data_IF_583715646919
#
_entry.id   IF_583715646919
#
_cell.length_a   1.000
_cell.length_b   1.000
_cell.length_c   1.000
_cell.angle_alpha   90.00
_cell.angle_beta   90.00
_cell.angle_gamma   90.00
#
_symmetry.space_group_name_H-M   'P 1'
#
loop_
_entity.id
_entity.type
_entity.pdbx_description
1 polymer ?
#
# COMPACT_ATOMS: atom_id res chain seq x y z
N UNK A 1 29.12 2.97 -8.88
CA UNK A 1 29.15 3.55 -9.09
C UNK A 1 29.44 5.01 -8.50
N UNK A 2 29.99 5.59 -9.37
CA UNK A 2 30.45 7.39 -8.69
C UNK A 2 29.01 7.73 -8.23
N UNK A 3 29.16 7.54 -6.64
CA UNK A 3 28.07 8.03 -5.82
C UNK A 3 28.07 9.65 -6.02
N UNK A 4 26.80 10.60 -6.40
CA UNK A 4 26.66 11.85 -6.24
C UNK A 4 27.31 12.21 -4.93
N UNK A 5 27.27 13.51 -4.50
CA UNK A 5 27.96 13.93 -3.66
C UNK A 5 26.82 14.16 -2.83
N UNK A 6 27.00 14.04 -1.45
CA UNK A 6 25.65 13.91 -0.73
C UNK A 6 25.42 15.21 -0.33
N UNK A 7 24.00 15.40 0.10
CA UNK A 7 23.11 17.04 -0.21
C UNK A 7 23.85 17.95 1.45
N UNK A 8 24.23 18.90 1.73
CA UNK A 8 24.32 19.58 2.59
C UNK A 8 23.73 20.70 3.04
N UNK A 9 23.21 20.61 4.23
CA UNK A 9 22.59 21.67 5.02
C UNK A 9 23.23 22.51 6.10
N UNK A 10 23.32 23.62 6.08
CA UNK A 10 23.90 23.92 7.50
C UNK A 10 23.83 25.43 7.88
N UNK A 11 23.57 25.76 9.10
CA UNK A 11 23.10 26.63 9.46
C UNK A 11 23.85 27.04 10.69
N UNK A 12 24.51 28.39 10.95
CA UNK A 12 25.15 29.15 12.36
C UNK A 12 24.14 29.87 12.98
N UNK A 13 22.87 30.21 12.32
CA UNK A 13 22.09 31.28 13.05
C UNK A 13 20.66 30.85 13.27
N UNK A 14 20.62 29.21 13.54
CA UNK A 14 19.15 28.89 13.68
C UNK A 14 18.16 28.85 12.16
N UNK A 15 18.25 27.95 11.69
CA UNK A 15 17.40 28.00 10.97
C UNK A 15 16.24 26.55 10.95
N UNK A 16 14.82 26.59 10.12
CA UNK A 16 13.90 25.89 9.78
C UNK A 16 14.05 25.84 8.55
N UNK A 17 14.83 24.67 7.12
CA UNK A 17 14.69 25.16 6.01
C UNK A 17 14.88 23.49 5.16
N UNK A 18 14.44 23.47 3.80
CA UNK A 18 14.69 22.29 3.57
C UNK A 18 15.14 22.16 1.84
N UNK A 19 16.26 21.31 1.76
CA UNK A 19 15.76 20.86 0.16
C UNK A 19 14.84 19.89 -0.35
N UNK A 20 14.14 19.76 -1.37
CA UNK A 20 13.30 19.01 -1.77
C UNK A 20 13.08 18.86 -3.41
N UNK A 21 12.19 17.58 -3.29
CA UNK A 21 12.06 17.16 -4.57
C UNK A 21 10.27 16.91 -4.94
N UNK A 22 9.60 17.14 -6.18
CA UNK A 22 8.53 16.63 -6.19
C UNK A 22 8.38 15.38 -7.12
N UNK A 23 7.29 14.78 -5.99
CA UNK A 23 6.79 13.20 -6.88
C UNK A 23 5.48 13.13 -7.06
N UNK A 24 4.76 12.93 -7.82
CA UNK A 24 3.66 12.62 -7.96
C UNK A 24 3.12 10.81 -7.53
N UNK A 25 2.73 10.93 -6.35
CA UNK A 25 1.99 9.63 -5.93
C UNK A 25 0.36 9.10 -5.88
N UNK A 26 0.16 8.04 -5.76
CA UNK A 26 -0.85 6.49 -5.96
C UNK A 26 -1.53 6.85 -4.59
N UNK A 27 -3.10 6.95 -4.82
CA UNK A 27 -3.93 6.89 -3.72
C UNK A 27 -3.90 5.46 -3.23
N UNK A 28 -3.87 5.11 -1.74
CA UNK A 28 -3.80 3.94 -1.30
C UNK A 28 -2.87 3.03 -1.55
N UNK A 29 -1.51 3.57 -2.27
CA UNK A 29 -0.16 2.69 -2.43
C UNK A 29 -0.10 3.08 -0.87
N UNK A 30 1.05 2.33 -0.39
CA UNK A 30 2.39 2.20 0.66
C UNK A 30 3.42 2.67 0.05
N UNK A 31 4.57 3.52 0.94
CA UNK A 31 5.81 4.16 -0.02
C UNK A 31 6.46 4.23 1.19
N UNK A 32 7.69 3.28 1.19
CA UNK A 32 8.71 3.58 2.35
C UNK A 32 9.54 4.70 1.53
N UNK A 33 9.91 5.81 2.43
CA UNK A 33 11.09 6.86 2.36
C UNK A 33 11.73 6.29 3.20
N UNK A 34 13.03 6.80 2.69
CA UNK A 34 14.51 6.58 3.54
C UNK A 34 15.89 7.40 2.90
N UNK A 35 16.68 7.54 3.91
CA UNK A 35 17.66 8.34 3.54
C UNK A 35 19.49 7.77 4.50
N UNK A 36 20.55 7.87 4.14
CA UNK A 36 21.50 8.32 4.82
C UNK A 36 21.62 9.31 5.63
N UNK A 37 21.76 9.62 7.03
CA UNK A 37 21.86 10.78 7.50
C UNK A 37 22.88 11.37 8.31
N UNK A 38 23.97 12.02 8.44
CA UNK A 38 24.94 12.40 9.36
C UNK A 38 24.41 13.76 9.45
N UNK A 39 25.38 14.31 10.71
CA UNK A 39 24.80 15.31 11.49
C UNK A 39 26.38 15.59 12.33
N UNK A 40 26.41 17.28 12.62
CA UNK A 40 27.81 17.59 12.99
C UNK A 40 26.94 18.71 14.10
N UNK A 41 27.34 18.58 15.29
CA UNK A 41 26.59 19.79 16.25
C UNK A 41 25.51 20.31 16.06
N UNK A 42 24.41 19.32 15.71
CA UNK A 42 22.96 19.76 15.33
C UNK A 42 22.05 19.72 16.67
N UNK A 43 21.91 21.23 17.27
CA UNK A 43 21.22 21.89 18.15
C UNK A 43 19.98 22.45 18.12
N UNK A 44 19.24 23.06 19.25
CA UNK A 44 18.21 24.05 18.48
C UNK A 44 17.16 23.89 19.07
N UNK A 45 16.24 24.28 18.84
CA UNK A 45 15.14 23.73 19.42
C UNK A 45 13.93 22.81 18.45
N UNK A 46 14.35 22.98 17.16
CA UNK A 46 13.34 22.00 16.20
C UNK A 46 13.93 20.40 16.43
N UNK A 47 13.32 19.48 15.51
CA UNK A 47 13.51 18.47 15.54
C UNK A 47 14.62 17.82 14.66
N UNK A 48 15.46 19.02 14.17
CA UNK A 48 16.93 18.53 13.84
C UNK A 48 16.83 18.38 12.18
N UNK A 49 17.88 16.86 12.02
CA UNK A 49 17.89 16.59 10.52
C UNK A 49 17.10 15.51 10.18
N UNK A 50 15.86 15.46 9.56
CA UNK A 50 15.03 13.96 9.08
C UNK A 50 14.25 14.46 7.72
N UNK A 51 13.57 13.42 7.38
CA UNK A 51 12.82 13.10 6.09
C UNK A 51 11.14 13.40 6.67
N UNK A 52 10.52 14.18 5.36
CA UNK A 52 9.66 13.87 5.47
C UNK A 52 8.56 14.22 4.34
N UNK A 53 7.37 13.95 3.78
CA UNK A 53 6.26 14.29 2.98
C UNK A 53 5.45 15.62 3.16
N UNK A 54 5.71 16.84 2.58
CA UNK A 54 5.13 18.14 3.08
C UNK A 54 3.63 17.91 3.22
N UNK A 55 2.80 17.01 2.56
CA UNK A 55 1.23 17.78 2.34
C UNK A 55 0.70 16.26 3.73
N UNK A 56 1.63 15.75 4.08
CA UNK A 56 1.19 14.21 4.91
C UNK A 56 1.73 14.72 6.23
N UNK A 57 2.66 15.38 6.75
CA UNK A 57 3.49 16.40 7.80
C UNK A 57 3.87 15.25 8.63
N UNK A 58 3.42 14.98 9.77
CA UNK A 58 4.03 14.07 10.84
C UNK A 58 3.04 12.33 10.68
N UNK A 59 2.62 12.61 9.36
CA UNK A 59 1.92 10.60 8.81
C UNK A 59 3.36 10.07 8.46
N UNK A 60 4.19 11.01 7.93
CA UNK A 60 5.35 10.53 6.91
C UNK A 60 6.63 11.37 6.86
N UNK A 61 7.10 11.20 8.27
CA UNK A 61 8.41 11.75 8.38
C UNK A 61 9.04 10.78 9.31
N UNK A 62 10.49 10.96 9.04
CA UNK A 62 11.20 9.91 10.10
C UNK A 62 11.43 10.34 11.08
N UNK A 63 12.37 9.52 12.06
CA UNK A 63 12.79 10.35 13.38
C UNK A 63 14.32 11.66 13.24
N UNK A 64 13.67 13.07 13.70
CA UNK A 64 15.12 13.68 13.64
C UNK A 64 15.79 13.32 14.28
N UNK A 65 17.03 13.49 13.62
CA UNK A 65 18.85 13.19 14.64
C UNK A 65 19.52 14.75 14.59
N UNK A 66 19.72 14.62 16.10
CA UNK A 66 20.25 16.22 17.11
C UNK A 66 21.64 15.23 16.86
N UNK A 67 22.16 16.29 17.50
CA UNK A 67 23.64 16.22 18.04
C UNK A 67 24.51 15.85 17.12
N UNK A 68 25.87 15.46 17.01
CA UNK A 68 26.94 14.79 16.20
C UNK A 68 26.48 12.87 16.23
N UNK A 69 26.33 12.70 14.82
CA UNK A 69 26.15 11.36 14.26
C UNK A 69 26.80 11.18 13.13
N UNK A 70 28.05 10.04 12.74
CA UNK A 70 27.80 9.29 11.84
C UNK A 70 26.77 9.06 10.73
N UNK A 71 27.21 8.71 9.88
CA UNK A 71 25.81 8.20 8.49
C UNK A 71 24.52 7.03 9.22
N UNK A 72 23.82 7.48 9.86
CA UNK A 72 22.58 6.85 10.02
C UNK A 72 21.67 6.69 9.16
N UNK A 73 20.95 5.38 8.77
CA UNK A 73 19.87 5.07 7.88
C UNK A 73 18.84 5.52 8.67
N UNK A 74 17.94 6.08 8.38
CA UNK A 74 16.72 6.88 8.73
C UNK A 74 15.59 6.19 7.54
N UNK A 75 14.29 5.60 7.79
CA UNK A 75 13.15 5.26 7.42
C UNK A 75 12.30 5.50 7.99
N UNK A 76 10.92 5.75 7.01
CA UNK A 76 9.24 5.94 7.31
C UNK A 76 8.63 5.24 6.42
N UNK A 77 6.97 4.62 6.75
CA UNK A 77 6.59 4.16 5.77
C UNK A 77 5.06 4.85 6.05
N UNK A 78 4.67 5.03 5.11
CA UNK A 78 3.05 5.82 5.40
C UNK A 78 2.18 5.14 3.62
N UNK A 79 1.15 5.58 3.84
CA UNK A 79 -0.10 5.31 2.66
C UNK A 79 -0.33 6.65 2.12
N UNK A 80 -0.39 7.13 1.27
CA UNK A 80 -0.78 7.97 0.49
C UNK A 80 -2.33 7.90 -0.07
N UNK A 81 -3.12 9.10 0.92
CA UNK A 81 -4.33 8.89 0.85
C UNK A 81 -5.39 9.24 -0.69
N UNK A 82 -4.21 9.64 -1.24
CA UNK A 82 -5.45 10.72 -2.48
C UNK A 82 -4.09 10.67 -3.78
N UNK A 83 -4.17 10.72 -5.17
CA UNK A 83 -3.54 10.87 -5.85
C UNK A 83 -3.14 12.48 -5.85
N UNK A 84 -2.04 12.64 -5.85
CA UNK A 84 -1.21 14.26 -5.87
C UNK A 84 0.17 13.53 -6.16
N UNK A 85 0.41 15.06 -6.42
CA UNK A 85 2.06 15.72 -6.22
C UNK A 85 2.31 16.48 -4.90
N UNK A 86 3.19 15.74 -4.41
CA UNK A 86 3.66 15.52 -3.08
C UNK A 86 4.99 16.20 -2.86
N UNK A 87 5.81 17.12 -2.21
CA UNK A 87 6.87 17.19 -2.09
C UNK A 87 8.29 16.79 -0.89
N UNK A 88 9.06 16.00 -1.63
CA UNK A 88 9.25 14.65 -0.59
C UNK A 88 10.57 15.76 -0.39
N UNK A 89 11.11 16.50 1.24
CA UNK A 89 12.20 17.15 1.77
C UNK A 89 12.72 16.32 2.56
N UNK A 90 14.16 17.23 2.23
CA UNK A 90 15.36 16.61 3.29
C UNK A 90 14.96 18.12 4.32
N UNK A 91 14.64 17.78 5.95
CA UNK A 91 14.10 19.01 6.38
C UNK A 91 15.56 18.92 7.49
N UNK A 92 15.84 20.42 7.58
CA UNK A 92 16.69 21.02 8.95
C UNK A 92 16.09 21.73 9.62
N UNK A 93 15.67 21.36 10.70
CA UNK A 93 15.01 22.28 11.83
C UNK A 93 13.73 21.68 12.11
N UNK A 94 13.15 21.85 11.67
CA UNK A 94 11.63 21.18 11.61
C UNK A 94 10.68 21.08 12.78
N UNK A 95 10.10 22.02 12.56
CA UNK A 95 8.83 22.94 13.58
C UNK A 95 9.34 23.16 14.53
N UNK A 96 10.82 24.10 14.51
CA UNK A 96 11.22 25.05 15.04
C UNK A 96 12.89 24.65 14.87
N UNK A 97 13.51 25.84 15.10
CA UNK A 97 14.91 26.39 14.51
C UNK A 97 16.29 25.24 14.91
N UNK A 98 17.15 24.60 13.99
CA UNK A 98 17.80 23.85 14.45
C UNK A 98 19.59 25.23 13.29
N UNK A 99 20.71 24.56 14.20
CA UNK A 99 21.94 24.68 14.47
C UNK A 99 22.55 23.93 13.99
N UNK A 100 24.29 23.57 13.27
CA UNK A 100 25.01 22.52 13.05
C UNK A 100 24.40 22.64 11.60
N UNK A 101 24.89 21.24 11.48
CA UNK A 101 25.30 20.46 9.97
C UNK A 101 24.62 19.51 9.70
N UNK A 102 23.93 19.13 8.58
CA UNK A 102 23.23 17.53 8.29
C UNK A 102 23.75 17.63 6.86
N UNK A 103 23.71 15.90 6.59
CA UNK A 103 24.52 15.35 5.09
C UNK A 103 23.03 14.51 5.03
N UNK A 104 22.43 14.47 3.57
CA UNK A 104 21.66 13.71 3.52
C UNK A 104 22.29 12.97 1.80
N UNK A 105 22.31 11.46 1.84
CA UNK A 105 22.61 10.67 1.01
C UNK A 105 21.64 9.42 0.43
N UNK A 106 21.61 8.69 -0.41
CA UNK A 106 21.07 7.61 -0.63
C UNK A 106 19.56 8.25 -0.43
N UNK A 107 18.55 9.05 -0.95
CA UNK A 107 16.96 9.48 -0.77
C UNK A 107 16.74 8.19 -1.39
N UNK A 108 15.87 7.51 -0.70
CA UNK A 108 14.78 6.96 -1.30
C UNK A 108 13.55 6.92 -1.00
N UNK A 109 12.27 6.80 -2.48
CA UNK A 109 11.10 6.85 -2.38
C UNK A 109 10.68 5.94 -2.83
N UNK A 110 10.39 4.18 -2.46
CA UNK A 110 9.70 2.81 -3.05
C UNK A 110 8.42 3.50 -2.82
N UNK A 111 8.02 2.13 -4.11
CA UNK A 111 6.25 1.91 -3.50
C UNK A 111 6.77 0.36 -2.76
N UNK A 112 6.61 0.56 -1.55
CA UNK A 112 5.86 -0.53 -0.98
C UNK A 112 5.44 -1.26 -1.84
N UNK A 113 5.13 -2.17 -2.68
CA UNK A 113 4.59 -3.37 -2.96
C UNK A 113 5.06 -4.54 -1.76
N UNK A 114 3.04 -4.78 -1.45
CA UNK A 114 3.52 -5.87 -0.16
C UNK A 114 4.03 -6.67 -0.48
N UNK A 115 5.30 -7.26 -0.54
CA UNK A 115 5.95 -8.32 -0.67
C UNK A 115 4.97 -9.21 0.07
N UNK A 116 3.83 -9.91 -0.46
CA UNK A 116 3.46 -10.77 0.07
C UNK A 116 4.35 -12.13 0.30
N UNK A 117 5.60 -12.19 0.86
CA UNK A 117 5.94 -13.77 1.19
C UNK A 117 4.76 -14.38 1.76
N UNK A 118 3.83 -15.06 1.05
CA UNK A 118 2.99 -16.51 1.32
C UNK A 118 3.91 -17.42 1.94
N UNK A 119 3.79 -17.08 3.09
CA UNK A 119 4.24 -17.61 4.26
C UNK A 119 2.99 -18.12 4.49
N UNK A 120 2.13 -18.60 3.25
CA UNK A 120 1.26 -19.73 3.50
C UNK A 120 1.92 -20.52 3.46
N UNK A 121 2.18 -22.06 4.76
CA UNK A 121 2.21 -22.97 4.48
C UNK A 121 1.38 -23.73 3.93
N UNK A 122 0.71 -22.98 2.75
CA UNK A 122 0.49 -23.96 1.94
C UNK A 122 1.24 -24.76 0.46
N UNK A 123 2.45 -24.48 1.30
CA UNK A 123 3.93 -24.34 -0.04
C UNK A 123 4.13 -25.36 -0.29
N UNK A 124 3.26 -26.77 -0.31
CA UNK A 124 3.46 -28.46 -0.80
C UNK A 124 2.00 -28.88 -1.10
N UNK A 125 1.22 -27.94 -1.03
CA UNK A 125 -0.65 -28.82 -1.57
C UNK A 125 -1.07 -28.64 -2.82
N UNK A 126 -0.70 -29.75 -3.39
CA UNK A 126 -1.19 -29.81 -5.06
C UNK A 126 -2.81 -29.18 -4.91
N UNK A 127 -2.80 -28.21 -6.11
CA UNK A 127 -3.71 -27.22 -6.55
C UNK A 127 -4.52 -28.38 -7.59
N UNK A 128 -5.81 -28.43 -7.18
CA UNK A 128 -6.78 -29.26 -7.59
C UNK A 128 -7.08 -28.48 -9.11
N UNK A 129 -7.42 -27.58 -9.03
CA UNK A 129 -8.13 -26.69 -10.26
C UNK A 129 -7.57 -24.79 -10.40
N UNK A 130 -6.97 -24.56 -11.39
CA UNK A 130 -6.54 -23.12 -11.72
C UNK A 130 -7.76 -22.10 -12.54
N UNK A 131 -8.03 -20.97 -12.04
CA UNK A 131 -8.93 -20.26 -12.25
C UNK A 131 -8.26 -18.59 -12.56
N UNK A 132 -8.29 -18.18 -13.63
CA UNK A 132 -7.81 -16.75 -13.79
C UNK A 132 -9.03 -15.73 -13.63
N UNK A 133 -8.68 -14.53 -13.31
CA UNK A 133 -9.60 -13.22 -13.24
C UNK A 133 -8.13 -12.18 -13.48
N UNK A 134 -8.75 -10.82 -13.76
CA UNK A 134 -8.17 -9.58 -14.57
C UNK A 134 -8.93 -8.32 -13.66
N UNK A 135 -8.48 -7.36 -13.40
CA UNK A 135 -8.85 -6.60 -13.57
C UNK A 135 -8.42 -5.47 -14.47
N UNK A 136 -9.88 -4.46 -15.17
CA UNK A 136 -9.49 -4.05 -16.43
C UNK A 136 -10.21 -3.07 -16.26
N UNK A 137 -10.07 -2.15 -17.37
CA UNK A 137 -9.59 -0.26 -17.30
C UNK A 137 -11.18 -0.24 -17.35
N UNK A 138 -12.19 0.59 -16.43
CA UNK A 138 -13.72 0.78 -16.69
C UNK A 138 -14.17 0.35 -15.34
N UNK A 139 -13.34 -0.32 -14.02
CA UNK A 139 -13.87 -0.48 -12.78
C UNK A 139 -14.64 -1.98 -13.14
N UNK A 140 -13.92 -2.51 -13.81
CA UNK A 140 -14.49 -4.17 -14.77
C UNK A 140 -13.48 -5.25 -13.87
N UNK A 141 -14.12 -6.46 -13.96
CA UNK A 141 -13.48 -7.41 -14.27
C UNK A 141 -13.45 -8.47 -15.77
N UNK A 142 -12.20 -8.52 -16.06
CA UNK A 142 -12.19 -9.73 -17.09
C UNK A 142 -13.30 -10.45 -17.41
N UNK A 143 -13.95 -11.19 -16.65
CA UNK A 143 -14.82 -12.13 -16.79
C UNK A 143 -15.87 -11.94 -15.50
N UNK A 144 -17.04 -11.92 -15.74
CA UNK A 144 -18.34 -11.38 -15.23
C UNK A 144 -18.59 -13.24 -14.53
N UNK A 145 -18.51 -14.62 -15.09
CA UNK A 145 -18.75 -15.63 -14.34
C UNK A 145 -17.48 -16.32 -14.29
N UNK A 146 -16.70 -16.86 -13.51
CA UNK A 146 -16.08 -18.08 -13.25
C UNK A 146 -16.63 -18.85 -12.77
N UNK A 147 -16.32 -20.60 -12.96
CA UNK A 147 -16.63 -21.75 -12.58
C UNK A 147 -15.63 -22.43 -11.84
N UNK A 148 -15.92 -23.31 -11.07
CA UNK A 148 -15.33 -23.57 -10.00
C UNK A 148 -15.90 -25.36 -9.76
N UNK A 149 -15.07 -26.45 -9.71
CA UNK A 149 -15.76 -27.63 -9.00
C UNK A 149 -15.47 -27.52 -7.38
N UNK A 150 -16.63 -28.22 -6.35
CA UNK A 150 -16.70 -28.06 -5.25
C UNK A 150 -15.74 -28.54 -4.41
N UNK A 151 -15.27 -28.06 -3.26
CA UNK A 151 -14.41 -28.55 -2.00
C UNK A 151 -12.99 -28.14 -2.49
N UNK A 152 -12.94 -27.95 -3.62
CA UNK A 152 -11.30 -28.43 -4.21
C UNK A 152 -10.19 -27.58 -3.77
N UNK A 153 -9.04 -27.27 -3.63
CA UNK A 153 -8.46 -26.48 -3.48
C UNK A 153 -7.72 -25.61 -4.46
N UNK A 154 -7.98 -24.31 -4.70
CA UNK A 154 -8.00 -23.61 -6.19
C UNK A 154 -6.92 -22.61 -5.99
N UNK A 155 -6.54 -22.53 -7.09
CA UNK A 155 -5.45 -21.58 -7.49
C UNK A 155 -6.23 -20.10 -8.44
N UNK A 156 -6.21 -19.50 -7.77
CA UNK A 156 -7.00 -18.28 -8.56
C UNK A 156 -5.71 -16.88 -9.14
N UNK A 157 -5.56 -17.08 -10.29
CA UNK A 157 -4.57 -16.30 -10.46
C UNK A 157 -5.22 -15.15 -11.05
N UNK A 158 -5.01 -13.77 -10.11
CA UNK A 158 -5.65 -11.85 -10.24
C UNK A 158 -4.66 -11.30 -10.64
N UNK A 159 -5.17 -10.83 -11.51
CA UNK A 159 -4.24 -9.60 -12.36
C UNK A 159 -4.76 -8.81 -12.15
N UNK A 160 -3.64 -7.30 -12.32
CA UNK A 160 -4.52 -6.03 -12.38
C UNK A 160 -3.97 -5.25 -13.74
N UNK A 161 -4.11 -5.31 -14.13
CA UNK A 161 -4.50 -4.58 -16.00
C UNK A 161 -4.80 -3.11 -16.16
N UNK A 162 -5.27 -2.50 -15.18
CA UNK A 162 -5.60 -1.27 -14.80
C UNK A 162 -4.26 -0.40 -14.34
N UNK A 163 -5.17 1.01 -14.03
CA UNK A 163 -3.78 2.15 -13.61
C UNK A 163 -4.38 2.55 -12.05
N UNK A 164 -5.16 1.61 -11.50
CA UNK A 164 -5.44 2.21 -9.87
C UNK A 164 -5.53 0.81 -9.44
N UNK A 165 -5.52 0.53 -7.93
CA UNK A 165 -5.50 -0.70 -7.04
C UNK A 165 -6.89 -1.66 -7.21
N UNK A 166 -7.00 -2.92 -7.29
CA UNK A 166 -7.96 -3.27 -6.59
C UNK A 166 -7.86 -4.73 -6.29
N UNK A 167 -8.95 -5.05 -5.37
CA UNK A 167 -8.57 -6.57 -5.30
C UNK A 167 -9.76 -6.98 -5.45
N UNK A 168 -9.63 -8.48 -5.17
CA UNK A 168 -10.85 -9.40 -5.48
C UNK A 168 -11.16 -10.38 -4.12
N UNK A 169 -12.58 -9.98 -3.62
CA UNK A 169 -13.10 -10.49 -2.82
C UNK A 169 -14.61 -11.55 -2.83
N UNK A 170 -14.37 -12.65 -2.69
CA UNK A 170 -15.69 -13.64 -3.10
C UNK A 170 -16.17 -13.69 -1.78
N UNK A 171 -17.47 -13.50 -1.35
CA UNK A 171 -18.54 -13.50 -0.65
C UNK A 171 -19.60 -14.39 -0.46
N UNK A 172 -20.10 -15.08 0.90
CA UNK A 172 -21.34 -16.05 0.93
C UNK A 172 -22.74 -15.36 -0.46
N UNK A 173 -23.50 -16.55 -0.90
CA UNK A 173 -24.67 -16.38 -1.05
C UNK A 173 -25.62 -15.39 -0.87
N UNK A 174 -26.04 -14.38 -1.38
CA UNK A 174 -27.02 -13.12 -0.50
C UNK A 174 -26.36 -12.25 -0.04
N UNK A 175 -24.49 -12.20 0.23
CA UNK A 175 -24.69 -11.05 0.89
C UNK A 175 -23.38 -9.87 0.45
N UNK A 176 -23.37 -9.98 -0.64
CA UNK A 176 -23.26 -8.94 -2.08
C UNK A 176 -23.49 -7.85 -1.48
N UNK A 177 -24.60 -7.08 -1.37
CA UNK A 177 -24.98 -5.56 -1.12
C UNK A 177 -24.47 -5.44 0.49
N UNK A 178 -24.63 -6.55 1.55
CA UNK A 178 -23.94 -6.46 2.70
C UNK A 178 -22.68 -5.88 2.77
N UNK A 179 -21.93 -6.74 2.00
CA UNK A 179 -20.74 -7.20 1.94
C UNK A 179 -19.75 -5.63 1.31
N UNK A 180 -20.40 -5.08 0.59
CA UNK A 180 -20.38 -3.93 -0.43
C UNK A 180 -21.26 -2.58 0.23
N UNK A 181 -21.67 -2.46 1.12
CA UNK A 181 -21.93 -1.45 2.19
C UNK A 181 -21.21 -0.92 3.45
N UNK A 182 -20.68 -2.61 3.69
CA UNK A 182 -19.62 -2.13 4.84
C UNK A 182 -18.31 -1.71 4.09
N UNK A 183 -17.74 -1.93 3.22
CA UNK A 183 -16.82 -1.06 2.54
C UNK A 183 -17.03 0.49 2.25
N UNK A 184 -18.02 0.90 2.05
CA UNK A 184 -18.50 2.45 2.14
C UNK A 184 -18.30 2.66 3.55
N UNK A 185 -18.30 2.24 4.78
CA UNK A 185 -18.18 2.61 5.98
C UNK A 185 -16.78 2.37 6.51
N UNK A 186 -16.25 1.96 5.86
CA UNK A 186 -14.25 1.78 5.82
C UNK A 186 -13.77 3.10 5.25
N UNK A 187 -14.46 3.87 4.61
CA UNK A 187 -13.82 5.39 4.26
C UNK A 187 -13.59 6.33 5.40
N UNK A 188 -14.33 5.67 6.24
CA UNK A 188 -14.18 6.42 7.42
C UNK A 188 -12.85 6.10 8.74
N UNK A 189 -12.19 4.87 8.24
CA UNK A 189 -11.61 3.92 9.08
C UNK A 189 -9.48 4.48 8.69
N UNK A 190 -9.15 5.00 9.65
CA UNK A 190 -8.10 5.54 9.21
C UNK A 190 -7.05 4.08 9.01
N UNK A 191 -7.99 3.21 9.19
CA UNK A 191 -7.14 1.50 9.10
C UNK A 191 -7.50 0.91 8.47
N UNK A 192 -8.21 1.43 7.24
CA UNK A 192 -8.68 0.59 6.06
C UNK A 192 -7.93 0.32 5.25
N UNK A 193 -6.73 1.47 4.71
CA UNK A 193 -6.00 1.04 3.65
C UNK A 193 -5.16 -0.47 4.21
N UNK A 194 -5.11 -0.35 5.28
CA UNK A 194 -3.97 -1.96 6.03
C UNK A 194 -4.71 -3.32 6.26
N UNK A 195 -6.41 -2.93 6.24
CA UNK A 195 -7.25 -3.96 5.79
C UNK A 195 -7.23 -4.21 4.62
N UNK A 196 -6.72 -3.57 3.43
CA UNK A 196 -6.79 -3.75 2.42
C UNK A 196 -8.07 -3.66 2.25
N UNK A 197 -8.88 -2.86 2.81
CA UNK A 197 -10.61 -2.13 2.34
C UNK A 197 -11.38 -3.41 2.40
N UNK A 198 -10.99 -4.88 2.86
CA UNK A 198 -11.98 -6.13 3.30
C UNK A 198 -12.75 -5.80 5.05
N UNK A 199 -13.92 -5.68 4.60
CA UNK A 199 -14.68 -5.35 5.86
C UNK A 199 -14.40 -7.11 7.00
N UNK A 200 -14.32 -6.80 8.26
CA UNK A 200 -14.02 -8.48 9.14
C UNK A 200 -15.23 -8.75 8.89
N UNK A 201 -15.56 -9.69 8.00
CA UNK A 201 -17.08 -10.35 8.27
C UNK A 201 -17.13 -12.10 7.70
N UNK A 202 -17.62 -12.36 8.37
CA UNK A 202 -17.54 -13.55 8.61
C UNK A 202 -18.31 -14.53 6.99
N UNK A 203 -18.73 -13.61 6.35
CA UNK A 203 -19.30 -13.55 5.02
C UNK A 203 -18.24 -13.77 3.85
N UNK A 204 -17.08 -13.17 4.16
CA UNK A 204 -15.99 -12.90 3.21
C UNK A 204 -15.69 -14.74 3.63
N UNK A 205 -15.38 -15.29 1.92
CA UNK A 205 -14.85 -16.97 2.39
C UNK A 205 -13.15 -16.58 1.71
N UNK A 206 -13.17 -15.75 0.73
CA UNK A 206 -11.67 -15.55 -0.03
C UNK A 206 -11.27 -14.56 -0.07
N UNK A 207 -10.08 -13.82 -0.39
CA UNK A 207 -9.45 -12.31 -0.89
C UNK A 207 -8.15 -12.22 -0.99
N UNK A 208 -8.07 -11.46 -2.21
CA UNK A 208 -6.94 -10.65 -2.61
C UNK A 208 -6.26 -9.37 -1.59
N UNK A 209 -5.49 -9.33 -1.61
CA UNK A 209 -4.82 -8.04 -0.96
C UNK A 209 -5.41 -6.67 -1.94
N UNK A 210 -4.63 -5.88 -1.83
CA UNK A 210 -4.43 -4.75 -3.22
C UNK A 210 -3.84 -5.36 -3.80
N UNK A 211 -4.39 -5.32 -5.55
CA UNK A 211 -3.43 -5.72 -6.28
C UNK A 211 -2.80 -4.28 -6.97
N UNK A 212 -1.74 -3.51 -6.84
CA UNK A 212 -1.01 -2.40 -7.48
C UNK A 212 -1.25 -2.82 -9.10
N UNK A 213 -1.55 -1.69 -10.13
CA UNK A 213 -1.37 -1.63 -11.49
C UNK A 213 -0.56 -2.18 -11.93
N UNK A 214 -0.65 -3.22 -13.23
CA UNK A 214 0.47 -3.75 -13.55
C UNK A 214 0.92 -4.80 -12.60
N UNK A 215 0.45 -5.61 -11.70
CA UNK A 215 0.74 -6.48 -11.01
C UNK A 215 0.22 -7.62 -10.97
N UNK A 216 0.33 -9.06 -10.03
CA UNK A 216 -0.71 -10.24 -9.96
C UNK A 216 -0.32 -10.57 -8.44
N UNK A 217 -1.58 -11.37 -7.99
CA UNK A 217 -1.41 -12.40 -6.97
C UNK A 217 -2.45 -13.53 -7.36
N UNK A 218 -1.40 -14.36 -6.66
CA UNK A 218 -1.99 -15.79 -6.99
C UNK A 218 -3.10 -15.93 -5.29
N UNK A 219 -4.00 -16.37 -5.29
CA UNK A 219 -5.09 -16.62 -4.52
C UNK A 219 -5.35 -17.90 -4.39
N UNK A 220 -4.84 -18.55 -3.29
CA UNK A 220 -4.85 -20.40 -3.12
C UNK A 220 -5.99 -20.33 -1.82
N UNK A 221 -7.27 -20.79 -2.43
CA UNK A 221 -8.29 -21.29 -1.56
C UNK A 221 -9.06 -22.57 -1.56
N UNK A 222 -9.63 -23.04 -0.51
CA UNK A 222 -10.71 -23.84 -0.64
C UNK A 222 -12.17 -23.17 -1.12
N UNK A 223 -12.75 -24.24 -2.45
CA UNK A 223 -13.58 -23.21 -3.11
C UNK A 223 -14.66 -24.06 -2.19
N UNK A 224 -16.13 -23.41 -1.92
CA UNK A 224 -17.27 -23.97 -1.07
C UNK A 224 -17.63 -25.42 -1.46
N UNK A 225 -17.64 -26.42 -0.90
CA UNK A 225 -18.66 -27.34 -0.76
C UNK A 225 -20.10 -27.93 -1.52
N UNK A 226 -20.62 -26.54 -0.95
CA UNK A 226 -22.07 -26.72 -1.65
C UNK A 226 -22.27 -25.96 -2.99
N UNK A 227 -22.81 -26.57 -4.07
CA UNK A 227 -22.96 -25.99 -5.15
C UNK A 227 -23.41 -24.90 -5.42
N UNK A 228 -23.72 -23.50 -6.06
CA UNK A 228 -24.09 -22.18 -5.95
C UNK A 228 -23.96 -21.19 -6.27
N UNK A 229 -24.36 -20.37 -6.52
CA UNK A 229 -23.40 -18.58 -7.04
C UNK A 229 -22.97 -17.99 -5.99
N UNK A 230 -21.64 -17.68 -5.85
CA UNK A 230 -20.56 -16.94 -4.60
C UNK A 230 -20.76 -15.60 -5.63
N UNK A 231 -21.06 -14.57 -4.43
CA UNK A 231 -20.51 -13.54 -5.60
C UNK A 231 -19.18 -12.95 -5.60
N UNK A 232 -18.12 -12.28 -6.06
CA UNK A 232 -17.28 -11.50 -6.12
C UNK A 232 -17.23 -10.51 -6.51
N UNK A 233 -16.25 -9.26 -5.78
CA UNK A 233 -16.51 -7.71 -5.82
C UNK A 233 -15.07 -7.37 -5.51
N UNK A 234 -15.00 -6.41 -6.41
CA UNK A 234 -13.57 -5.53 -6.01
C UNK A 234 -14.33 -4.12 -4.34
N UNK A 235 -13.30 -4.59 -3.14
CA UNK A 235 -13.98 -3.57 -2.07
C UNK A 235 -13.22 -2.76 -1.74
N UNK A 236 -12.65 -2.01 -2.77
CA UNK A 236 -12.02 -0.58 -3.12
C UNK A 236 -12.99 0.51 -3.19
N UNK A 237 -12.77 1.38 -1.99
CA UNK A 237 -13.89 2.23 -2.24
C UNK A 237 -15.04 2.79 -2.92
N UNK A 238 -16.44 2.64 -3.03
CA UNK A 238 -17.35 2.78 -4.24
C UNK A 238 -17.18 1.55 -5.47
N UNK A 239 -16.06 1.06 -5.35
CA UNK A 239 -15.55 0.14 -6.70
C UNK A 239 -16.82 -1.49 -7.09
N UNK A 240 -17.60 -1.49 -5.81
CA UNK A 240 -18.15 -2.65 -5.50
C UNK A 240 -19.38 -2.54 -6.41
N UNK A 241 -20.12 -1.67 -6.78
CA UNK A 241 -21.17 -1.30 -7.48
C UNK A 241 -21.18 -1.50 -8.93
N UNK A 242 -19.83 -1.39 -9.61
CA UNK A 242 -19.54 -1.81 -10.50
C UNK A 242 -18.35 -3.11 -10.97
N UNK A 243 -17.86 -3.04 -9.95
CA UNK A 243 -16.72 -3.90 -9.85
C UNK A 243 -17.19 -5.02 -9.36
N UNK A 244 -17.67 -6.44 -10.33
CA UNK A 244 -18.52 -7.51 -9.77
C UNK A 244 -18.61 -8.68 -10.63
N UNK A 245 -18.36 -10.04 -10.07
CA UNK A 245 -18.98 -11.01 -10.83
C UNK A 245 -19.64 -11.93 -10.32
N UNK A 246 -19.45 -13.70 -9.76
CA UNK A 246 -20.08 -14.84 -9.79
C UNK A 246 -19.09 -15.98 -10.21
N UNK A 247 -18.65 -16.31 -8.58
CA UNK A 247 -17.92 -17.70 -8.71
C UNK A 247 -19.27 -18.94 -9.05
N UNK A 248 -19.34 -19.70 -9.61
CA UNK A 248 -20.55 -20.59 -9.78
C UNK A 248 -19.27 -21.81 -9.63
N UNK A 249 -20.02 -22.30 -8.42
CA UNK A 249 -19.73 -23.62 -8.04
C UNK A 249 -21.02 -24.68 -8.23
N UNK A 250 -19.83 -25.16 -9.53
CA UNK A 250 -20.73 -26.64 -9.81
C UNK A 250 -21.52 -27.62 -8.86
N UNK A 251 -22.70 -28.39 -9.47
CA UNK A 251 -23.03 -29.13 -8.88
C UNK A 251 -22.27 -30.68 -8.58
#
# INVERSE_FOLDING_TARGET
>A
PAGTAPLRISATGGQDTRAYASVDLQAGVRYSLSAWIKTDKVAGGGMGALLNVHELQQKAMTKGLRGTNDWRRVETAFVNPSNRRVSVNCLFGGWGRSTGKAWFDDISLNEMIPVYRKENKVASREVDQSLRLDAVTGLLFSETELKARPGLWTSLRFGNTDNMPHNLVIVAPGTYESVGAATDLMLSDPDAGSKNYVPDDAKVIAQTPMVLPKSTFELVFKTPENPGRYPFLCTFPGHWRLMKGVLIILP
#
